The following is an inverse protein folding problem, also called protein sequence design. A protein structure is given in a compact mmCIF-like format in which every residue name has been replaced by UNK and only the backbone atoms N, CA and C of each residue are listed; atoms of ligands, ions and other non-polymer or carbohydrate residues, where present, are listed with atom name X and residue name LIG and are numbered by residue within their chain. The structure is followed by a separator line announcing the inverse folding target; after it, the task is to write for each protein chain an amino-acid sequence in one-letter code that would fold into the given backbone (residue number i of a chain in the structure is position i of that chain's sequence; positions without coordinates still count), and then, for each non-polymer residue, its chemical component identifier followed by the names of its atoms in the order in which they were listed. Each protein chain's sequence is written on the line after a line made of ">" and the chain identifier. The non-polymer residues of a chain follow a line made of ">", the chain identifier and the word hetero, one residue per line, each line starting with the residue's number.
data_IF_136906515167
#
_entry.id   IF_136906515167
#
_cell.length_a   1.000
_cell.length_b   1.000
_cell.length_c   1.000
_cell.angle_alpha   90.00
_cell.angle_beta   90.00
_cell.angle_gamma   90.00
#
_symmetry.space_group_name_H-M   'P 1'
#
loop_
_entity.id
_entity.type
_entity.pdbx_description
1 polymer ?
#
# COMPACT_ATOMS: atom_id res chain seq x y z
N UNK A 1 0.94 33.73 38.52
CA UNK A 1 0.85 35.67 38.17
C UNK A 1 1.28 36.23 37.18
N UNK A 2 0.42 37.14 36.64
CA UNK A 2 0.40 37.66 35.42
C UNK A 2 0.00 37.04 34.17
N UNK A 3 -1.15 36.74 33.72
CA UNK A 3 -1.36 36.75 32.01
C UNK A 3 -1.48 38.01 31.51
N UNK A 4 -0.89 37.96 30.05
CA UNK A 4 -0.50 38.51 28.60
C UNK A 4 -1.90 38.15 28.13
N UNK A 5 -2.51 39.10 27.53
CA UNK A 5 -3.45 38.77 26.22
C UNK A 5 -3.00 39.86 25.38
N UNK A 6 -2.67 39.06 24.01
CA UNK A 6 -2.56 40.48 23.34
C UNK A 6 -3.99 39.77 21.85
N UNK A 7 -4.64 40.48 22.02
CA UNK A 7 -5.42 40.66 20.64
C UNK A 7 -4.72 41.14 19.17
N UNK A 8 -5.01 40.55 18.53
CA UNK A 8 -4.31 41.58 17.17
C UNK A 8 -5.65 41.29 16.07
N UNK A 9 -6.48 42.63 16.22
CA UNK A 9 -7.39 43.16 14.82
C UNK A 9 -7.29 42.49 13.92
N UNK A 10 -8.79 42.15 13.13
CA UNK A 10 -8.83 41.67 11.43
C UNK A 10 -8.90 43.49 11.29
N UNK A 11 -8.19 43.25 9.77
CA UNK A 11 -8.26 43.87 8.24
C UNK A 11 -8.76 43.17 7.34
N UNK A 12 -9.69 44.37 7.26
CA UNK A 12 -10.39 43.57 5.51
C UNK A 12 -9.98 44.79 4.42
N UNK A 13 -9.57 43.91 3.63
CA UNK A 13 -9.75 44.75 2.02
C UNK A 13 -10.20 44.32 1.17
N UNK A 14 -11.15 44.37 0.68
CA UNK A 14 -12.15 44.32 -0.81
C UNK A 14 -11.27 45.14 -1.85
N UNK A 15 -11.11 44.65 -2.78
CA UNK A 15 -11.19 45.23 -3.72
C UNK A 15 -11.55 44.49 -5.11
N UNK A 16 -12.03 45.28 -5.95
CA UNK A 16 -13.70 45.15 -6.88
C UNK A 16 -13.10 44.77 -8.23
N UNK A 17 -13.98 43.70 -8.84
CA UNK A 17 -14.19 43.45 -10.05
C UNK A 17 -13.69 44.36 -11.19
N UNK A 18 -12.64 44.28 -12.43
CA UNK A 18 -13.10 44.66 -13.68
C UNK A 18 -13.24 43.73 -14.62
N UNK A 19 -14.29 43.39 -15.68
CA UNK A 19 -14.72 42.91 -16.44
C UNK A 19 -13.78 43.54 -17.57
N UNK A 20 -13.15 43.61 -18.75
CA UNK A 20 -13.14 43.40 -19.88
C UNK A 20 -13.17 42.48 -20.83
N UNK A 21 -14.16 42.37 -21.81
CA UNK A 21 -14.00 41.47 -23.12
C UNK A 21 -13.48 42.44 -23.92
N UNK A 22 -13.14 41.28 -25.09
CA UNK A 22 -13.28 41.32 -26.55
C UNK A 22 -12.38 40.41 -27.09
N UNK A 23 -13.39 40.17 -28.15
CA UNK A 23 -12.81 38.85 -28.97
C UNK A 23 -11.38 39.12 -30.25
N UNK A 24 -10.82 38.66 -30.82
CA UNK A 24 -10.52 38.31 -32.25
C UNK A 24 -9.71 37.18 -32.35
N UNK A 25 -10.38 36.30 -33.97
CA UNK A 25 -9.68 35.28 -34.28
C UNK A 25 -7.75 35.67 -34.60
N UNK A 26 -7.67 34.36 -34.62
CA UNK A 26 -6.69 33.68 -35.93
C UNK A 26 -5.90 32.70 -35.93
N UNK A 27 -6.77 31.52 -36.78
CA UNK A 27 -5.97 30.39 -37.24
C UNK A 27 -4.81 29.69 -37.15
N UNK A 28 -4.67 28.45 -36.03
CA UNK A 28 -3.03 28.59 -36.54
C UNK A 28 -3.42 27.12 -35.80
N UNK A 29 -3.32 26.23 -37.10
CA UNK A 29 -3.24 24.46 -37.42
C UNK A 29 -1.55 24.14 -36.84
N UNK A 30 -1.89 23.35 -35.69
CA UNK A 30 -0.73 22.26 -35.22
C UNK A 30 -1.45 20.97 -34.25
N UNK A 31 -1.78 19.80 -35.38
CA UNK A 31 -1.98 18.83 -34.89
C UNK A 31 -1.28 18.75 -33.85
N UNK A 32 -1.59 18.43 -32.49
CA UNK A 32 -1.12 17.93 -31.42
C UNK A 32 -2.05 16.45 -31.13
N UNK A 33 -1.24 15.68 -30.98
CA UNK A 33 -2.13 13.98 -30.88
C UNK A 33 -2.10 14.07 -29.77
N UNK A 34 -3.73 14.00 -29.52
CA UNK A 34 -4.46 13.72 -28.15
C UNK A 34 -4.71 11.96 -28.33
N UNK A 35 -3.35 11.28 -27.19
CA UNK A 35 -3.55 9.90 -27.18
C UNK A 35 -4.58 10.40 -25.92
N UNK A 36 -6.04 9.92 -26.19
CA UNK A 36 -6.91 9.68 -25.63
C UNK A 36 -6.40 8.24 -24.42
N UNK A 37 -6.30 8.38 -23.04
CA UNK A 37 -6.40 7.25 -22.40
C UNK A 37 -7.38 6.30 -22.66
N UNK A 38 -7.13 5.18 -23.07
CA UNK A 38 -8.05 4.01 -22.80
C UNK A 38 -8.71 4.16 -21.59
N UNK A 39 -9.79 4.53 -21.63
CA UNK A 39 -10.71 3.85 -20.58
C UNK A 39 -10.85 2.31 -20.48
N UNK A 40 -10.04 1.99 -20.14
CA UNK A 40 -10.72 0.05 -19.83
C UNK A 40 -11.89 -0.11 -18.76
N UNK A 41 -12.83 0.50 -19.22
CA UNK A 41 -14.57 -0.13 -18.27
C UNK A 41 -14.01 -1.57 -18.54
N UNK A 42 -13.58 -2.30 -17.67
CA UNK A 42 -13.45 -3.77 -17.56
C UNK A 42 -15.17 -3.58 -16.67
N UNK A 43 -15.89 -3.56 -17.49
CA UNK A 43 -17.30 -4.46 -16.33
C UNK A 43 -16.49 -5.78 -16.72
N UNK A 44 -15.97 -6.20 -15.25
CA UNK A 44 -15.58 -7.37 -14.71
C UNK A 44 -16.75 -8.10 -14.00
N UNK A 45 -17.52 -8.21 -14.56
CA UNK A 45 -18.93 -9.28 -14.02
C UNK A 45 -17.87 -9.95 -13.01
N UNK A 46 -17.75 -9.95 -11.53
CA UNK A 46 -17.16 -10.86 -10.85
C UNK A 46 -17.86 -12.14 -10.43
N UNK A 47 -17.36 -13.34 -11.58
CA UNK A 47 -18.43 -14.30 -11.63
C UNK A 47 -17.99 -15.60 -10.13
N UNK A 48 -19.41 -15.23 -9.56
CA UNK A 48 -18.98 -16.40 -8.38
C UNK A 48 -19.88 -18.16 -8.36
N UNK A 49 -19.21 -18.38 -7.46
CA UNK A 49 -19.82 -20.07 -7.30
C UNK A 49 -21.30 -19.91 -6.82
N UNK A 50 -21.62 -19.14 -5.81
CA UNK A 50 -22.63 -18.66 -5.13
C UNK A 50 -22.38 -19.71 -3.47
N UNK A 51 -21.49 -19.94 -3.60
CA UNK A 51 -21.23 -20.89 -2.24
C UNK A 51 -20.93 -19.47 -1.46
N UNK A 52 -21.67 -19.74 -0.38
CA UNK A 52 -21.09 -19.09 1.02
C UNK A 52 -19.84 -19.39 1.96
N UNK A 53 -18.77 -18.87 1.93
CA UNK A 53 -17.41 -19.54 3.34
C UNK A 53 -17.87 -18.34 4.58
N UNK A 54 -18.01 -19.16 5.72
CA UNK A 54 -18.23 -18.61 6.88
C UNK A 54 -16.55 -18.54 7.45
N UNK A 55 -16.71 -16.96 7.99
CA UNK A 55 -15.62 -16.75 8.19
C UNK A 55 -15.77 -15.83 9.34
N UNK A 56 -14.93 -16.04 10.69
CA UNK A 56 -15.08 -14.92 11.49
C UNK A 56 -13.93 -13.99 11.68
N UNK A 57 -14.31 -12.58 11.12
CA UNK A 57 -13.13 -11.90 11.13
C UNK A 57 -13.09 -10.88 12.52
N UNK A 58 -11.79 -10.31 12.64
CA UNK A 58 -11.57 -9.69 13.75
C UNK A 58 -12.18 -8.32 14.28
N UNK A 59 -12.65 -7.65 12.80
CA UNK A 59 -13.27 -6.49 12.36
C UNK A 59 -14.48 -6.24 12.70
N UNK A 60 -15.06 -7.57 11.76
CA UNK A 60 -16.46 -7.46 11.35
C UNK A 60 -17.13 -8.19 11.64
N UNK A 61 -16.51 -9.32 12.75
CA UNK A 61 -17.08 -10.56 13.55
C UNK A 61 -17.33 -11.88 12.44
N UNK A 62 -18.42 -12.54 12.68
CA UNK A 62 -19.19 -13.64 11.96
C UNK A 62 -19.56 -12.94 10.75
N UNK A 63 -19.07 -13.03 9.14
CA UNK A 63 -19.38 -12.55 8.23
C UNK A 63 -19.59 -14.05 6.99
N UNK A 64 -20.28 -13.86 6.50
CA UNK A 64 -19.97 -14.33 5.27
C UNK A 64 -19.95 -14.03 3.88
N UNK A 65 -18.74 -14.48 3.02
CA UNK A 65 -18.47 -14.06 2.23
C UNK A 65 -18.44 -15.21 0.65
N UNK A 66 -19.10 -14.46 -0.30
CA UNK A 66 -19.58 -15.25 -1.51
C UNK A 66 -18.20 -16.04 -2.21
N UNK A 67 -18.05 -16.93 -1.93
CA UNK A 67 -16.84 -17.72 -2.92
C UNK A 67 -16.60 -17.17 -4.67
N UNK A 68 -15.69 -16.44 -4.86
CA UNK A 68 -15.47 -15.48 -6.19
C UNK A 68 -14.68 -17.47 -7.23
N UNK A 69 -15.93 -17.62 -8.67
CA UNK A 69 -15.14 -18.52 -9.39
C UNK A 69 -14.04 -18.10 -10.12
N UNK A 70 -12.98 -19.22 -10.47
CA UNK A 70 -11.73 -19.76 -10.87
C UNK A 70 -10.24 -18.95 -10.06
N UNK A 71 -11.15 -18.60 -8.63
CA UNK A 71 -10.00 -18.34 -7.84
C UNK A 71 -8.97 -19.72 -7.11
N UNK A 72 -7.99 -19.93 -7.17
CA UNK A 72 -7.17 -20.81 -7.04
C UNK A 72 -7.46 -21.58 -5.12
N UNK A 73 -8.12 -22.44 -4.73
CA UNK A 73 -7.71 -22.98 -3.32
C UNK A 73 -6.76 -23.29 -2.88
N UNK A 74 -6.27 -22.78 -1.54
CA UNK A 74 -5.43 -23.29 -0.66
C UNK A 74 -4.96 -24.81 -0.82
N UNK A 75 -4.03 -25.26 -1.39
CA UNK A 75 -3.84 -26.88 -1.55
C UNK A 75 -2.56 -27.35 -0.35
N UNK A 76 -2.39 -26.28 0.50
CA UNK A 76 -0.96 -26.89 1.62
C UNK A 76 -1.94 -27.73 2.72
N UNK A 77 -1.65 -29.02 2.65
CA UNK A 77 -1.54 -29.63 3.68
C UNK A 77 -1.11 -29.28 5.37
N UNK A 78 -2.43 -28.66 6.30
CA UNK A 78 -2.28 -28.49 7.21
C UNK A 78 -1.37 -29.15 8.20
N UNK A 79 -1.58 -30.61 7.89
CA UNK A 79 -0.54 -31.94 9.10
C UNK A 79 0.72 -31.33 8.65
N UNK A 80 1.43 -30.56 7.50
CA UNK A 80 2.49 -30.10 7.51
C UNK A 80 3.11 -29.25 7.93
N UNK A 81 2.44 -28.69 8.65
CA UNK A 81 2.78 -27.32 9.66
C UNK A 81 3.29 -28.13 10.96
N UNK A 82 4.17 -27.20 11.18
CA UNK A 82 5.51 -27.42 12.10
C UNK A 82 5.35 -25.88 13.12
N UNK A 83 5.68 -26.06 14.43
CA UNK A 83 6.43 -24.28 14.93
C UNK A 83 6.70 -24.32 15.83
N UNK A 84 7.86 -23.44 16.25
CA UNK A 84 8.15 -23.15 17.88
C UNK A 84 8.07 -22.15 18.13
N UNK A 85 8.59 -21.63 19.19
CA UNK A 85 8.07 -20.25 19.76
C UNK A 85 8.31 -18.84 18.89
N UNK A 86 9.11 -19.04 17.95
CA UNK A 86 9.24 -17.77 16.84
C UNK A 86 8.41 -17.79 15.50
N UNK A 87 8.83 -19.17 14.75
CA UNK A 87 8.24 -19.50 13.45
C UNK A 87 7.40 -20.21 13.41
N UNK A 88 6.68 -20.44 11.67
CA UNK A 88 6.18 -21.73 11.92
C UNK A 88 6.44 -21.73 10.23
N UNK A 89 6.81 -23.38 10.45
CA UNK A 89 7.50 -24.00 8.78
C UNK A 89 6.26 -24.93 8.41
N UNK A 90 6.54 -25.22 6.63
CA UNK A 90 5.59 -26.28 6.39
C UNK A 90 7.13 -26.86 5.35
N UNK A 91 6.49 -27.85 5.52
CA UNK A 91 7.67 -29.12 5.13
C UNK A 91 6.40 -30.24 3.66
N UNK A 92 7.42 -30.42 2.89
CA UNK A 92 6.64 -30.87 2.11
C UNK A 92 7.51 -32.37 1.70
N UNK A 93 7.03 -33.38 1.84
CA UNK A 93 8.05 -34.74 1.54
C UNK A 93 8.88 -35.22 2.62
N UNK A 94 8.71 -34.57 3.83
CA UNK A 94 10.23 -34.34 4.43
C UNK A 94 11.43 -33.09 4.38
N UNK A 95 10.69 -32.75 3.41
CA UNK A 95 11.77 -31.32 2.72
C UNK A 95 11.16 -29.77 3.24
N UNK A 96 12.01 -29.30 4.15
CA UNK A 96 11.52 -27.84 3.97
C UNK A 96 10.96 -27.08 2.68
N UNK A 97 9.88 -26.82 2.84
CA UNK A 97 8.76 -25.51 1.94
C UNK A 97 8.52 -24.39 2.21
N UNK A 98 8.71 -24.08 3.18
CA UNK A 98 8.88 -22.50 3.57
C UNK A 98 10.23 -21.58 3.73
N UNK A 99 9.94 -20.64 3.46
CA UNK A 99 10.83 -19.86 3.92
C UNK A 99 10.56 -18.79 5.04
N UNK A 100 11.27 -18.35 6.00
CA UNK A 100 11.07 -17.30 6.94
C UNK A 100 11.16 -15.95 6.95
N UNK A 101 10.35 -15.21 7.43
CA UNK A 101 10.22 -13.80 6.72
C UNK A 101 9.88 -12.55 7.85
N UNK A 102 10.42 -11.52 7.69
CA UNK A 102 9.50 -10.27 8.26
C UNK A 102 9.27 -9.72 7.52
N UNK A 103 8.52 -8.49 7.59
CA UNK A 103 8.01 -7.10 7.25
C UNK A 103 8.56 -6.42 8.28
N UNK A 104 8.89 -5.05 7.60
CA UNK A 104 9.77 -3.92 8.68
C UNK A 104 9.02 -2.90 7.88
N UNK A 105 9.01 -1.44 8.59
CA UNK A 105 8.50 -0.19 8.24
C UNK A 105 9.83 0.48 9.38
N UNK A 106 9.73 2.40 8.72
CA UNK A 106 10.33 3.18 9.59
C UNK A 106 9.87 2.62 11.37
N UNK A 107 8.92 2.11 11.63
CA UNK A 107 8.61 1.99 13.04
C UNK A 107 9.02 1.29 13.67
N UNK A 108 9.70 -0.06 12.94
CA UNK A 108 10.27 -0.88 13.58
C UNK A 108 12.33 -0.22 14.14
N UNK A 109 12.28 1.13 13.97
CA UNK A 109 13.24 1.38 14.63
C UNK A 109 14.88 1.05 13.94
N UNK A 110 15.88 0.75 14.68
CA UNK A 110 16.92 1.01 14.79
C UNK A 110 17.04 -0.48 14.64
N UNK A 111 17.57 -1.20 13.07
CA UNK A 111 17.35 -2.69 13.39
C UNK A 111 19.24 -3.74 13.21
N UNK A 112 19.42 -4.35 14.04
CA UNK A 112 20.56 -5.13 14.30
C UNK A 112 20.59 -6.38 13.14
N UNK A 113 20.87 -6.55 12.19
CA UNK A 113 21.07 -6.95 10.74
C UNK A 113 21.62 -8.70 10.97
N UNK A 114 22.78 -8.17 12.18
CA UNK A 114 23.53 -9.63 12.39
C UNK A 114 22.75 -10.74 13.21
N UNK A 115 21.76 -9.99 14.02
CA UNK A 115 20.73 -10.19 14.56
C UNK A 115 19.65 -11.07 14.03
N UNK A 116 19.34 -10.33 12.97
CA UNK A 116 18.00 -11.19 12.57
C UNK A 116 18.26 -11.95 11.92
N UNK A 117 19.36 -11.62 10.90
CA UNK A 117 20.05 -13.03 10.01
C UNK A 117 20.28 -14.19 11.31
N UNK A 118 20.95 -14.26 12.24
CA UNK A 118 21.36 -15.34 13.45
C UNK A 118 19.94 -15.83 13.66
N UNK A 119 18.82 -15.40 13.53
CA UNK A 119 17.50 -15.80 14.24
C UNK A 119 16.48 -16.87 13.18
N UNK A 120 17.59 -16.98 12.05
CA UNK A 120 16.65 -17.59 10.83
C UNK A 120 16.14 -17.28 10.09
N UNK A 121 16.15 -16.17 10.17
CA UNK A 121 14.97 -14.72 9.15
C UNK A 121 15.83 -15.22 7.93
N UNK A 122 15.16 -15.33 6.45
CA UNK A 122 15.99 -16.07 5.38
C UNK A 122 15.44 -14.20 4.39
N UNK A 123 14.39 -14.09 4.55
CA UNK A 123 13.70 -12.63 3.97
C UNK A 123 13.12 -11.18 4.78
N UNK A 124 13.43 -10.48 3.88
CA UNK A 124 12.66 -9.52 4.53
C UNK A 124 12.04 -8.38 3.76
N UNK A 125 10.46 -8.39 4.17
CA UNK A 125 9.58 -7.12 3.09
C UNK A 125 9.65 -6.18 3.98
N UNK A 126 10.48 -4.68 2.70
CA UNK A 126 10.76 -3.38 3.01
C UNK A 126 9.47 -2.31 2.85
N UNK A 127 8.78 -1.95 3.89
CA UNK A 127 7.67 -0.63 2.87
C UNK A 127 8.31 0.38 2.63
N UNK A 128 8.04 0.94 1.23
CA UNK A 128 8.70 1.55 0.60
C UNK A 128 8.13 3.08 0.49
N UNK A 129 6.97 3.08 0.92
CA UNK A 129 6.16 4.24 1.13
C UNK A 129 4.59 3.79 1.37
N UNK A 130 3.61 4.69 1.55
CA UNK A 130 2.23 4.19 2.04
C UNK A 130 1.29 5.42 1.13
N UNK A 131 0.04 5.21 0.88
CA UNK A 131 -1.17 6.09 0.87
C UNK A 131 -1.35 6.48 2.92
N UNK A 132 -1.90 7.25 3.01
CA UNK A 132 -2.37 7.84 4.70
C UNK A 132 -3.51 7.77 4.65
N UNK A 133 -4.04 7.65 5.36
CA UNK A 133 -5.72 7.63 5.86
C UNK A 133 -6.70 8.90 5.55
N UNK A 134 -7.97 8.81 5.58
CA UNK A 134 -8.87 9.90 4.94
C UNK A 134 -9.07 10.03 3.53
N UNK A 135 -9.53 11.33 3.77
CA UNK A 135 -10.07 11.84 2.28
C UNK A 135 -8.96 12.80 1.33
N UNK A 136 -7.82 12.67 2.19
CA UNK A 136 -6.55 13.61 1.72
C UNK A 136 -5.65 12.64 1.07
N UNK A 137 -6.35 11.27 1.34
CA UNK A 137 -5.11 10.36 0.67
C UNK A 137 -3.60 10.42 0.20
N UNK A 138 -2.97 11.27 0.97
CA UNK A 138 -1.83 11.44 0.25
C UNK A 138 -0.44 10.33 0.66
N UNK A 139 0.01 9.97 -0.83
CA UNK A 139 1.65 9.05 -0.44
C UNK A 139 2.56 9.72 -0.09
N UNK A 140 3.52 8.71 0.70
CA UNK A 140 4.50 9.65 1.68
C UNK A 140 5.45 7.77 1.58
N UNK A 141 6.52 8.50 1.02
CA UNK A 141 7.72 7.65 1.16
C UNK A 141 8.31 7.11 2.82
N UNK A 142 8.44 5.84 2.84
CA UNK A 142 9.39 5.46 4.14
C UNK A 142 10.62 5.86 4.09
N UNK A 143 10.53 6.71 5.31
CA UNK A 143 12.21 7.37 4.90
C UNK A 143 13.44 6.59 5.62
N UNK A 144 12.79 5.30 6.11
CA UNK A 144 13.95 4.25 6.33
C UNK A 144 14.43 2.89 5.65
N UNK A 145 13.15 3.57 4.19
CA UNK A 145 12.96 2.02 3.29
C UNK A 145 14.93 1.96 2.54
N UNK A 146 15.79 2.46 2.18
CA UNK A 146 16.64 2.77 1.43
C UNK A 146 17.82 1.90 2.40
N UNK A 147 18.15 2.25 3.77
CA UNK A 147 18.41 2.21 4.65
C UNK A 147 18.53 0.63 4.93
N UNK A 148 17.50 0.27 5.31
CA UNK A 148 16.92 -1.36 5.33
C UNK A 148 17.17 -2.35 4.46
N UNK A 149 16.97 -1.67 3.33
CA UNK A 149 17.01 -3.03 2.27
C UNK A 149 18.69 -2.81 1.98
N UNK A 150 19.84 -2.01 2.48
CA UNK A 150 21.07 -1.69 2.07
C UNK A 150 21.61 -2.75 3.45
N UNK A 151 21.03 -2.79 4.45
CA UNK A 151 21.11 -3.52 5.61
C UNK A 151 20.98 -4.48 5.81
N UNK A 152 19.79 -5.24 4.98
CA UNK A 152 19.21 -6.37 4.79
C UNK A 152 20.21 -7.40 3.46
N UNK A 153 20.64 -6.67 2.56
CA UNK A 153 21.16 -7.08 1.46
C UNK A 153 22.45 -7.46 2.26
N UNK A 154 23.38 -6.41 2.98
CA UNK A 154 24.56 -6.64 3.56
C UNK A 154 24.68 -8.20 4.67
N UNK A 155 23.63 -8.20 5.53
CA UNK A 155 23.54 -9.27 5.93
C UNK A 155 23.04 -10.34 5.54
N UNK A 156 23.28 -10.00 3.73
CA UNK A 156 22.69 -11.67 3.33
C UNK A 156 21.60 -12.19 3.18
N UNK A 157 20.49 -11.03 3.58
CA UNK A 157 19.20 -11.51 4.02
C UNK A 157 18.36 -11.57 2.38
N UNK A 158 17.48 -12.17 1.87
CA UNK A 158 16.76 -11.44 0.62
C UNK A 158 15.78 -10.67 0.68
N UNK A 159 15.54 -9.95 0.13
CA UNK A 159 14.68 -8.10 0.18
C UNK A 159 13.51 -8.37 -0.75
N UNK A 160 12.18 -8.45 -0.34
CA UNK A 160 11.04 -7.26 -0.81
C UNK A 160 11.10 -6.12 -0.33
N UNK A 161 10.12 -5.62 -1.18
CA UNK A 161 9.24 -4.36 -0.62
C UNK A 161 7.64 -4.39 -1.00
N UNK A 162 7.47 -3.56 -0.50
CA UNK A 162 5.95 -3.49 -0.41
C UNK A 162 5.63 -1.97 0.06
N UNK A 163 4.16 -1.67 -0.52
CA UNK A 163 3.55 -0.44 -0.46
C UNK A 163 2.54 -0.33 0.51
N UNK A 164 2.25 0.61 1.59
CA UNK A 164 1.30 0.36 2.38
C UNK A 164 -0.05 0.63 1.60
N UNK A 165 -0.71 0.31 0.37
CA UNK A 165 -1.67 0.74 -0.11
C UNK A 165 -3.17 1.05 0.47
N UNK A 166 -3.95 1.88 0.25
CA UNK A 166 -5.32 2.85 0.82
C UNK A 166 -5.44 3.17 -0.40
N UNK A 167 -5.34 2.45 -1.32
CA UNK A 167 -6.94 3.04 -2.72
C UNK A 167 -8.11 2.69 -2.49
N UNK A 168 -9.09 3.44 -2.89
CA UNK A 168 -10.11 3.30 -3.13
C UNK A 168 -10.75 3.07 -4.14
N UNK A 169 -10.37 3.49 -5.31
CA UNK A 169 -10.81 3.01 -6.74
C UNK A 169 -9.27 2.95 -7.45
N UNK A 170 -9.62 2.75 -9.24
CA UNK A 170 -9.04 2.31 -9.85
C UNK A 170 -7.87 3.48 -9.94
N UNK A 171 -8.25 5.03 -9.93
CA UNK A 171 -7.27 5.85 -9.97
C UNK A 171 -6.09 6.04 -9.07
N UNK A 172 -6.86 6.07 -7.96
CA UNK A 172 -5.90 5.88 -6.55
C UNK A 172 -4.66 4.53 -6.73
N UNK A 173 -5.14 3.20 -6.94
CA UNK A 173 -4.64 2.45 -7.27
C UNK A 173 -3.43 2.45 -8.39
N UNK A 174 -3.68 2.84 -9.51
CA UNK A 174 -2.95 3.13 -10.37
C UNK A 174 -1.44 4.03 -10.08
N UNK A 175 -2.13 5.00 -8.86
CA UNK A 175 -1.09 6.27 -8.75
C UNK A 175 -0.30 5.57 -7.55
N UNK A 176 -0.81 4.73 -6.79
CA UNK A 176 0.47 3.61 -5.92
C UNK A 176 1.35 2.80 -6.32
N UNK A 177 0.94 2.19 -7.93
CA UNK A 177 1.57 1.50 -8.79
C UNK A 177 2.88 1.69 -9.05
N UNK A 178 2.73 3.22 -9.53
CA UNK A 178 3.42 4.43 -10.25
C UNK A 178 3.97 4.85 -9.14
N UNK A 179 4.14 4.72 -8.13
CA UNK A 179 4.74 5.34 -6.81
C UNK A 179 6.24 4.62 -6.69
#
# INVERSE_FOLDING_TARGET
>A
MKKTICAVTAAMLALTSVLCGCSSNAESSSQSGSTTPATVATDTTVKTTGEKIHINDSTLGEIWITELDGVPKNTLNNDNFTSDDTFKYYSENGKAASMEGIDISSYSGKIDWDKVKKSGVDFVMVRIGGRGYGSDGKMYSDDSALSYIKGAKAAGLKVGVYFFSQAVNNEEAIEEADY
#
